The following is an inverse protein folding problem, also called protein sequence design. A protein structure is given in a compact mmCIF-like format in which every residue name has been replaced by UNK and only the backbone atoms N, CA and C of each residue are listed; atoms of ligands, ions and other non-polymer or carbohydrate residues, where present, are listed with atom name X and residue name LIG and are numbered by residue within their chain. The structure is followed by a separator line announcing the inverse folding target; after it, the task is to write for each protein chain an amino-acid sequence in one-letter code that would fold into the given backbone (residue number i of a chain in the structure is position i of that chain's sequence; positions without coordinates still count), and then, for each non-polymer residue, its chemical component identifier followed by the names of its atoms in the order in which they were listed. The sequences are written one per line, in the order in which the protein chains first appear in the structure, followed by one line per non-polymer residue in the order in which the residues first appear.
data_IF_904046447012
#
_entry.id   IF_904046447012
#
_cell.length_a   1.000
_cell.length_b   1.000
_cell.length_c   1.000
_cell.angle_alpha   90.00
_cell.angle_beta   90.00
_cell.angle_gamma   90.00
#
_symmetry.space_group_name_H-M   'P 1'
#
loop_
_entity.id
_entity.type
_entity.pdbx_description
1 polymer ?
#
# COMPACT_ATOMS: atom_id res chain seq x y z
N UNK A 1 34.74 -39.05 36.78
CA UNK A 1 32.84 -38.95 36.79
C UNK A 1 32.61 -37.36 37.00
N UNK A 2 32.94 -36.31 37.20
CA UNK A 2 32.91 -35.26 36.87
C UNK A 2 32.72 -34.78 35.55
N UNK A 3 33.01 -35.11 34.57
CA UNK A 3 32.77 -34.34 32.98
C UNK A 3 31.64 -34.91 32.65
N UNK A 4 30.20 -35.83 32.78
CA UNK A 4 29.50 -36.05 32.37
C UNK A 4 28.41 -35.27 32.87
N UNK A 5 28.72 -35.25 33.91
CA UNK A 5 27.61 -34.35 34.81
C UNK A 5 27.57 -32.45 33.79
N UNK A 6 28.51 -31.86 33.83
CA UNK A 6 28.90 -30.79 33.28
C UNK A 6 28.45 -30.75 31.77
N UNK A 7 28.16 -31.85 30.70
CA UNK A 7 28.09 -32.28 29.49
C UNK A 7 26.57 -32.57 29.42
N UNK A 8 25.59 -33.13 30.31
CA UNK A 8 24.61 -32.97 30.57
C UNK A 8 23.82 -31.84 30.83
N UNK A 9 24.15 -31.00 31.60
CA UNK A 9 23.86 -29.56 32.06
C UNK A 9 23.86 -28.72 30.90
N UNK A 10 24.77 -28.32 30.50
CA UNK A 10 25.29 -27.19 29.16
C UNK A 10 24.02 -28.07 28.38
N UNK A 11 23.59 -29.00 27.57
CA UNK A 11 22.87 -29.63 26.53
C UNK A 11 21.56 -28.97 27.20
N UNK A 12 20.49 -29.12 28.36
CA UNK A 12 19.85 -28.39 28.73
C UNK A 12 19.43 -27.01 29.24
N UNK A 13 20.37 -26.39 29.28
CA UNK A 13 20.63 -24.98 29.07
C UNK A 13 20.44 -24.25 27.71
N UNK A 14 20.89 -25.49 26.53
CA UNK A 14 20.72 -24.85 25.08
C UNK A 14 19.28 -24.97 24.29
N UNK A 15 19.04 -26.13 25.41
CA UNK A 15 17.44 -26.35 24.28
C UNK A 15 16.41 -25.44 25.38
N UNK A 16 16.47 -24.53 26.22
CA UNK A 16 15.43 -24.23 27.37
C UNK A 16 15.64 -22.54 26.93
N UNK A 17 16.96 -22.05 26.10
CA UNK A 17 16.77 -20.71 25.31
C UNK A 17 16.59 -20.13 23.97
N UNK A 18 16.46 -21.39 23.41
CA UNK A 18 15.81 -21.52 22.07
C UNK A 18 13.86 -21.95 22.38
N UNK A 19 13.17 -20.89 21.07
CA UNK A 19 11.75 -20.96 21.54
C UNK A 19 11.30 -20.26 22.56
N UNK A 20 10.97 -18.94 22.62
CA UNK A 20 9.85 -18.14 23.20
C UNK A 20 9.80 -16.95 22.31
N UNK A 21 9.23 -17.25 20.90
CA UNK A 21 8.55 -16.26 20.15
C UNK A 21 7.34 -16.38 20.97
N UNK A 22 7.16 -15.57 22.32
CA UNK A 22 5.33 -14.93 22.54
C UNK A 22 5.18 -15.11 21.65
N UNK A 23 3.46 -16.03 21.12
CA UNK A 23 2.78 -16.17 20.28
C UNK A 23 2.40 -15.10 20.47
N UNK A 24 2.59 -13.48 19.85
CA UNK A 24 1.98 -12.58 19.96
C UNK A 24 0.64 -12.52 19.27
N UNK A 25 0.10 -11.79 20.15
CA UNK A 25 -1.95 -11.60 19.50
C UNK A 25 -1.47 -10.27 18.88
N UNK A 26 -1.45 -10.52 17.41
CA UNK A 26 -1.32 -8.46 16.39
C UNK A 26 -2.45 -8.12 16.25
N UNK A 27 -2.23 -6.71 16.21
CA UNK A 27 -3.41 -5.65 15.49
C UNK A 27 -3.61 -5.42 14.17
N UNK A 28 -4.57 -5.34 14.01
CA UNK A 28 -4.74 -4.96 12.65
C UNK A 28 -5.15 -3.61 12.42
N UNK A 29 -5.27 -2.50 11.37
CA UNK A 29 -6.43 -1.84 11.06
C UNK A 29 -7.91 -2.62 10.50
N UNK A 30 -8.96 -2.43 10.38
CA UNK A 30 -10.44 -2.79 10.56
C UNK A 30 -11.30 -1.99 9.76
N UNK A 31 -12.10 -2.42 8.59
CA UNK A 31 -12.68 -1.70 7.90
C UNK A 31 -13.98 -2.55 7.56
N UNK A 32 -14.88 -2.45 6.75
CA UNK A 32 -15.53 -3.25 5.59
C UNK A 32 -16.72 -2.62 4.60
N UNK A 33 -16.86 -2.78 3.84
CA UNK A 33 -17.40 -1.92 2.50
C UNK A 33 -17.59 -1.21 2.90
N UNK A 34 -18.40 -0.22 2.71
CA UNK A 34 -18.56 1.31 2.72
C UNK A 34 -17.63 2.20 3.53
N UNK A 35 -17.39 1.65 4.94
CA UNK A 35 -16.34 2.19 6.21
C UNK A 35 -15.11 2.06 5.71
N UNK A 36 -14.65 1.44 4.68
CA UNK A 36 -13.05 1.49 4.45
C UNK A 36 -12.95 2.67 3.20
N UNK A 37 -13.89 3.18 3.13
CA UNK A 37 -14.20 4.76 2.06
C UNK A 37 -14.26 6.15 3.09
N UNK A 38 -13.94 5.65 4.10
CA UNK A 38 -14.27 6.95 5.53
C UNK A 38 -12.73 7.50 5.65
N UNK A 39 -12.94 8.84 5.34
CA UNK A 39 -11.89 9.57 5.80
C UNK A 39 -11.68 9.92 7.13
N UNK A 40 -10.04 9.66 7.85
CA UNK A 40 -10.09 9.86 8.98
C UNK A 40 -10.43 9.23 10.43
N UNK A 41 -11.29 7.75 10.03
CA UNK A 41 -11.30 6.59 11.15
C UNK A 41 -10.32 5.28 10.77
N UNK A 42 -9.30 5.70 11.27
CA UNK A 42 -8.57 4.37 11.37
C UNK A 42 -8.61 3.19 11.99
N UNK A 43 -9.62 2.83 12.05
CA UNK A 43 -9.82 1.65 13.06
C UNK A 43 -8.93 0.31 13.22
N UNK A 44 -8.75 0.39 14.34
CA UNK A 44 -7.96 -0.63 14.23
C UNK A 44 -8.09 -2.35 15.83
N UNK A 45 -8.09 -3.18 15.44
CA UNK A 45 -8.89 -4.74 15.94
C UNK A 45 -7.89 -5.28 16.61
N UNK A 46 -7.34 -5.63 17.85
CA UNK A 46 -6.89 -7.01 18.50
C UNK A 46 -7.49 -8.08 17.60
N UNK A 47 -6.85 -9.46 17.38
CA UNK A 47 -7.26 -10.03 17.15
C UNK A 47 -7.51 -11.03 17.70
N UNK A 48 -8.11 -12.01 17.37
CA UNK A 48 -8.41 -13.09 19.13
C UNK A 48 -7.45 -14.56 19.14
N UNK A 49 -6.90 -14.96 18.35
CA UNK A 49 -5.84 -15.72 17.76
C UNK A 49 -4.21 -14.74 17.76
N UNK A 50 -3.10 -15.86 18.18
CA UNK A 50 -1.92 -15.48 18.22
C UNK A 50 -1.27 -16.45 16.87
N UNK A 51 -1.76 -17.21 15.58
CA UNK A 51 -1.86 -17.67 14.77
C UNK A 51 -3.14 -16.88 13.68
N UNK A 52 -3.46 -16.01 13.97
CA UNK A 52 -4.33 -14.83 13.37
C UNK A 52 -3.39 -13.32 12.47
N UNK A 53 -3.81 -13.49 11.22
CA UNK A 53 -3.04 -12.53 11.01
C UNK A 53 -3.44 -11.35 10.16
N UNK A 54 -3.03 -10.49 9.62
CA UNK A 54 -3.59 -9.19 9.22
C UNK A 54 -3.84 -9.44 7.44
N UNK A 55 -5.40 -8.90 7.76
CA UNK A 55 -5.49 -8.93 5.52
C UNK A 55 -5.89 -7.47 5.37
N UNK A 56 -5.43 -7.42 4.15
CA UNK A 56 -6.21 -6.13 3.62
C UNK A 56 -7.18 -6.90 2.07
N UNK A 57 -8.40 -7.00 1.46
CA UNK A 57 -9.24 -7.49 0.39
C UNK A 57 -9.31 -6.29 -0.50
N UNK A 58 -8.84 -6.53 -1.33
CA UNK A 58 -9.54 -5.32 -2.63
C UNK A 58 -10.56 -6.14 -3.93
N UNK A 59 -10.85 -4.95 -4.59
CA UNK A 59 -11.34 -5.00 -5.99
C UNK A 59 -10.90 -4.07 -6.74
N UNK A 60 -10.41 -4.45 -7.52
CA UNK A 60 -9.21 -3.57 -7.76
C UNK A 60 -8.13 -2.88 -7.23
N UNK A 61 -8.18 -1.76 -7.19
CA UNK A 61 -7.34 -0.40 -6.02
C UNK A 61 -8.31 -0.60 -4.85
N UNK A 62 -9.55 -0.21 -4.78
CA UNK A 62 -10.58 -0.18 -3.89
C UNK A 62 -10.74 -1.21 -2.13
N UNK A 63 -10.58 -0.81 -1.73
CA UNK A 63 -10.88 -1.70 -0.04
C UNK A 63 -11.98 -2.11 -0.47
N UNK A 64 -11.99 -3.43 0.17
CA UNK A 64 -13.42 -4.04 0.53
C UNK A 64 -13.39 -4.26 2.61
N UNK A 65 -12.16 -4.93 2.64
CA UNK A 65 -12.07 -5.23 3.86
C UNK A 65 -10.58 -5.01 4.30
N UNK A 66 -10.49 -4.83 5.59
CA UNK A 66 -9.25 -4.79 6.43
C UNK A 66 -9.59 -5.72 7.43
N UNK A 67 -8.47 -6.18 8.53
CA UNK A 67 -8.88 -6.85 9.43
C UNK A 67 -8.12 -8.52 9.86
N UNK A 68 -8.48 -8.97 10.70
CA UNK A 68 -7.77 -10.32 11.13
C UNK A 68 -8.12 -11.44 10.43
N UNK A 69 -7.48 -12.24 10.26
CA UNK A 69 -7.99 -13.73 9.05
C UNK A 69 -9.13 -14.65 9.83
N UNK A 70 -9.20 -14.75 10.86
CA UNK A 70 -10.64 -15.53 11.54
C UNK A 70 -11.37 -14.97 10.59
N UNK A 71 -11.71 -13.77 11.21
CA UNK A 71 -13.08 -12.79 11.15
C UNK A 71 -13.17 -12.44 9.13
N UNK A 72 -12.52 -12.51 8.39
CA UNK A 72 -12.88 -12.61 6.99
C UNK A 72 -14.37 -12.79 6.67
N UNK A 73 -15.26 -12.06 6.32
CA UNK A 73 -16.77 -12.71 6.08
C UNK A 73 -16.32 -13.44 5.24
N UNK A 74 -17.53 -14.43 4.97
CA UNK A 74 -17.67 -15.52 4.10
C UNK A 74 -17.60 -15.34 2.49
N UNK A 75 -18.35 -14.07 2.24
CA UNK A 75 -18.48 -14.12 1.25
C UNK A 75 -16.88 -13.57 0.55
N UNK A 76 -15.91 -12.57 1.42
CA UNK A 76 -14.53 -12.17 0.59
C UNK A 76 -13.33 -13.21 1.01
N UNK A 77 -13.49 -14.42 2.03
CA UNK A 77 -12.46 -15.60 2.23
C UNK A 77 -11.64 -15.97 0.75
N UNK A 78 -12.50 -16.69 0.31
CA UNK A 78 -11.96 -17.24 -1.09
C UNK A 78 -10.89 -16.24 -1.81
N UNK A 79 -11.12 -15.10 -1.57
CA UNK A 79 -10.06 -13.93 -2.12
C UNK A 79 -8.47 -14.12 -2.01
N UNK A 80 -8.87 -14.51 -0.35
CA UNK A 80 -7.52 -14.75 0.71
C UNK A 80 -6.93 -16.55 0.24
N UNK A 81 -7.31 -17.21 0.09
CA UNK A 81 -7.26 -18.62 -0.41
C UNK A 81 -6.51 -19.16 -1.08
N UNK A 82 -6.25 -18.44 -2.36
CA UNK A 82 -5.49 -18.63 -3.32
C UNK A 82 -4.01 -18.17 -3.56
N UNK A 83 -3.07 -18.24 -3.51
CA UNK A 83 -1.64 -17.95 -3.25
C UNK A 83 -1.44 -17.12 -4.34
N UNK A 84 -1.84 -17.14 -5.26
CA UNK A 84 -2.27 -16.55 -6.89
C UNK A 84 -3.18 -15.09 -6.98
N UNK A 85 -4.28 -14.95 -5.71
CA UNK A 85 -4.86 -13.92 -6.05
C UNK A 85 -4.53 -12.71 -5.14
N UNK A 86 -4.13 -11.66 -6.11
CA UNK A 86 -3.26 -10.40 -5.94
C UNK A 86 -4.74 -9.54 -5.16
N UNK A 87 -5.74 -9.99 -4.90
CA UNK A 87 -6.78 -8.92 -4.17
C UNK A 87 -6.92 -9.09 -2.61
N UNK A 88 -5.96 -10.04 -2.60
CA UNK A 88 -6.01 -10.18 -0.70
C UNK A 88 -3.78 -9.65 -0.40
N UNK A 89 -4.39 -9.04 0.21
CA UNK A 89 -2.86 -8.86 0.78
C UNK A 89 -2.43 -9.17 2.39
N UNK A 90 -1.46 -9.92 2.68
CA UNK A 90 -1.30 -10.66 3.88
C UNK A 90 -0.23 -10.32 4.68
N UNK A 91 -0.23 -10.37 6.16
CA UNK A 91 1.02 -10.16 7.03
C UNK A 91 0.57 -10.38 8.58
N UNK A 92 2.16 -10.19 9.33
CA UNK A 92 1.84 -10.74 10.64
C UNK A 92 2.29 -9.94 11.80
N UNK A 93 2.97 -8.33 11.00
CA UNK A 93 3.14 -7.69 12.23
C UNK A 93 2.27 -6.53 12.42
N UNK A 94 2.43 -6.05 13.55
CA UNK A 94 0.82 -5.17 14.27
C UNK A 94 0.68 -3.72 13.04
N UNK A 95 -0.63 -3.96 12.29
CA UNK A 95 -0.85 -2.39 11.71
C UNK A 95 -0.34 -2.58 10.05
N UNK A 96 0.04 -3.94 9.88
CA UNK A 96 0.62 -4.09 8.60
C UNK A 96 -0.40 -3.20 7.13
N UNK A 97 -1.58 -3.82 7.82
CA UNK A 97 -2.52 -4.03 6.64
C UNK A 97 -2.73 -2.56 6.11
N UNK A 98 -2.59 -1.72 6.25
CA UNK A 98 -2.75 -0.12 5.53
C UNK A 98 -1.64 0.13 4.38
N UNK A 99 -1.81 -1.30 3.47
CA UNK A 99 -1.17 -1.02 2.18
C UNK A 99 -2.37 -1.14 0.54
N UNK A 100 -1.91 -0.59 -0.27
CA UNK A 100 -2.96 -0.68 -1.22
C UNK A 100 -2.56 -2.04 -2.00
N UNK A 101 -3.52 -2.24 -2.94
CA UNK A 101 -3.17 -3.08 -3.97
C UNK A 101 -2.05 -2.90 -4.63
N UNK A 102 -1.06 -4.58 -4.73
CA UNK A 102 0.21 -4.45 -5.87
C UNK A 102 0.04 -4.18 -7.14
N UNK A 103 -1.05 -4.36 -7.20
CA UNK A 103 -1.25 -3.69 -9.03
C UNK A 103 -1.22 -2.03 -9.04
N UNK A 104 -1.41 -1.58 -8.44
CA UNK A 104 -1.45 0.14 -8.00
C UNK A 104 -0.32 0.55 -7.57
N UNK A 105 0.68 0.38 -7.96
CA UNK A 105 2.14 1.32 -7.61
C UNK A 105 2.49 2.31 -8.34
N UNK A 106 3.17 3.40 -7.93
CA UNK A 106 2.84 4.91 -8.63
C UNK A 106 4.73 5.10 -8.22
N UNK A 107 5.51 5.94 -9.17
CA UNK A 107 6.74 6.69 -9.10
C UNK A 107 6.11 7.10 -7.68
N UNK A 108 7.11 7.84 -6.91
CA UNK A 108 6.97 8.40 -5.61
C UNK A 108 7.94 9.28 -5.17
N UNK A 109 8.31 10.52 -6.01
CA UNK A 109 9.52 11.49 -5.95
C UNK A 109 9.34 13.02 -5.91
N UNK A 110 10.23 13.24 -5.56
CA UNK A 110 10.22 14.89 -5.55
C UNK A 110 12.05 15.37 -6.33
N UNK A 111 12.20 16.15 -7.29
CA UNK A 111 12.69 16.44 -8.08
C UNK A 111 13.84 17.73 -7.34
N UNK A 112 13.26 18.36 -6.54
CA UNK A 112 14.57 18.71 -5.10
C UNK A 112 15.47 17.79 -4.54
N UNK A 113 15.19 16.14 -4.66
CA UNK A 113 15.58 15.39 -3.59
C UNK A 113 15.91 14.59 -4.72
N UNK A 114 15.70 14.68 -5.91
CA UNK A 114 16.08 13.28 -6.61
C UNK A 114 15.55 13.82 -8.51
N UNK A 115 16.90 14.56 -8.92
CA UNK A 115 16.42 15.10 -10.26
C UNK A 115 15.92 14.00 -11.50
N UNK A 116 16.07 12.74 -11.27
CA UNK A 116 15.24 11.74 -11.89
C UNK A 116 13.70 11.90 -12.02
N UNK A 117 13.15 12.68 -10.87
CA UNK A 117 12.28 12.67 -10.74
C UNK A 117 11.19 13.78 -11.42
N UNK A 118 12.08 14.61 -12.20
CA UNK A 118 11.72 15.42 -13.35
C UNK A 118 12.38 14.81 -14.36
N UNK A 119 13.44 14.52 -14.97
CA UNK A 119 14.57 13.99 -16.11
C UNK A 119 14.15 12.92 -16.55
N UNK A 120 14.05 11.71 -15.29
CA UNK A 120 14.08 10.57 -16.04
C UNK A 120 13.39 9.20 -15.15
N UNK A 121 11.85 9.48 -15.15
CA UNK A 121 11.24 9.16 -13.90
C UNK A 121 10.85 7.54 -14.04
N UNK A 122 11.15 7.37 -15.67
CA UNK A 122 11.03 5.76 -15.92
C UNK A 122 12.09 4.62 -15.27
N UNK A 123 13.21 5.41 -14.75
CA UNK A 123 14.51 4.69 -14.35
C UNK A 123 13.89 4.25 -12.60
N UNK A 124 13.10 5.30 -12.14
CA UNK A 124 12.64 5.38 -10.70
C UNK A 124 11.87 4.29 -10.39
N UNK A 125 12.24 3.10 -9.44
CA UNK A 125 11.40 2.06 -9.31
C UNK A 125 9.67 2.40 -8.50
N UNK A 126 8.99 2.02 -8.65
CA UNK A 126 7.40 2.43 -8.45
C UNK A 126 7.21 1.65 -7.56
N UNK A 127 6.53 1.99 -6.21
CA UNK A 127 6.39 1.83 -5.00
C UNK A 127 5.00 1.54 -4.83
N UNK A 128 4.59 0.47 -4.09
CA UNK A 128 2.76 0.65 -3.76
C UNK A 128 2.23 1.51 -3.47
N UNK A 129 1.38 2.25 -3.16
CA UNK A 129 0.62 3.34 -2.87
C UNK A 129 -0.20 2.76 -1.50
N UNK A 130 -0.11 3.81 -0.33
CA UNK A 130 -1.02 3.07 0.80
C UNK A 130 -2.77 2.94 -0.15
N UNK A 131 -3.18 2.19 1.09
CA UNK A 131 -4.53 1.77 1.23
C UNK A 131 -5.32 2.66 0.79
N UNK A 132 -6.31 3.03 -0.34
CA UNK A 132 -7.42 4.11 -0.20
C UNK A 132 -8.40 4.18 0.17
N UNK A 133 -8.80 5.21 0.28
CA UNK A 133 -9.69 5.77 1.19
C UNK A 133 -10.75 5.94 -0.23
N UNK A 134 -10.63 6.40 -1.00
CA UNK A 134 -11.44 6.46 -2.28
C UNK A 134 -11.67 5.45 -3.01
N UNK A 135 -12.62 5.31 -3.98
CA UNK A 135 -13.11 3.96 -4.45
C UNK A 135 -11.99 3.75 -5.51
N UNK A 136 -11.43 4.26 -5.82
CA UNK A 136 -9.91 4.37 -6.72
C UNK A 136 -8.36 4.99 -6.22
N UNK A 137 -7.57 4.17 -6.65
CA UNK A 137 -6.56 4.63 -6.09
C UNK A 137 -5.80 5.16 -7.55
N UNK A 138 -5.20 6.75 -7.90
CA UNK A 138 -4.57 7.36 -8.97
C UNK A 138 -2.70 7.23 -8.61
N UNK A 139 -2.11 7.41 -9.22
CA UNK A 139 -1.31 7.96 -9.30
C UNK A 139 -1.28 9.46 -9.74
N UNK A 140 -0.41 10.65 -9.38
CA UNK A 140 -0.13 11.99 -9.95
C UNK A 140 1.18 12.03 -10.33
N UNK A 141 1.32 13.25 -11.64
CA UNK A 141 2.63 14.33 -11.36
C UNK A 141 2.36 15.42 -11.41
N UNK A 142 2.61 16.54 -10.10
CA UNK A 142 2.49 17.79 -10.14
C UNK A 142 3.81 18.45 -10.33
N UNK A 143 3.39 19.75 -10.92
CA UNK A 143 3.93 20.58 -10.89
C UNK A 143 3.93 21.85 -10.25
N UNK A 144 5.36 22.24 -9.49
CA UNK A 144 4.82 23.09 -8.15
C UNK A 144 5.46 24.59 -8.85
N UNK A 145 4.95 25.63 -8.49
CA UNK A 145 4.99 27.17 -9.48
C UNK A 145 5.23 27.26 -10.65
N UNK A 146 6.70 27.79 -11.14
CA UNK A 146 6.25 27.64 -12.96
C UNK A 146 6.51 26.61 -13.28
N UNK A 147 6.85 25.68 -12.72
CA UNK A 147 7.34 24.28 -13.56
C UNK A 147 9.03 23.71 -12.75
N UNK A 148 9.33 24.52 -12.37
CA UNK A 148 10.69 24.41 -11.63
C UNK A 148 10.36 22.85 -10.75
N UNK A 149 9.82 22.58 -9.72
CA UNK A 149 9.86 21.23 -9.21
C UNK A 149 8.98 20.15 -9.67
N UNK A 150 8.84 19.37 -9.64
CA UNK A 150 7.86 18.10 -10.25
C UNK A 150 8.38 16.79 -8.99
N UNK A 151 7.39 16.87 -8.49
CA UNK A 151 6.46 15.84 -7.59
C UNK A 151 6.24 14.81 -8.16
N UNK A 152 5.73 13.44 -8.16
CA UNK A 152 5.16 12.22 -8.69
C UNK A 152 4.79 11.26 -7.23
N UNK A 153 3.56 10.71 -7.38
CA UNK A 153 3.07 10.32 -6.25
C UNK A 153 1.91 9.70 -6.12
N UNK A 154 1.01 9.03 -5.07
CA UNK A 154 -0.02 8.24 -5.09
C UNK A 154 -1.24 9.43 -4.81
N UNK A 155 -2.65 9.04 -5.21
CA UNK A 155 -3.54 10.11 -4.77
C UNK A 155 -5.03 9.24 -4.69
N UNK A 156 -5.05 8.70 -2.79
CA UNK A 156 -5.66 7.65 -1.96
C UNK A 156 -6.79 8.07 -1.78
N UNK A 157 -6.93 9.64 -1.82
CA UNK A 157 -7.89 10.04 -0.92
C UNK A 157 -9.17 10.87 -1.93
N UNK A 158 -10.04 10.93 -1.97
CA UNK A 158 -11.06 12.33 -3.23
C UNK A 158 -10.64 13.62 -2.77
N UNK A 159 -10.21 14.17 -1.57
CA UNK A 159 -10.15 15.70 -1.79
C UNK A 159 -8.69 15.77 -2.17
N UNK A 160 -7.92 14.76 -2.03
CA UNK A 160 -6.26 14.98 -2.83
C UNK A 160 -6.77 14.45 -4.65
N UNK A 161 -7.61 14.26 -4.82
CA UNK A 161 -8.14 13.35 -6.50
C UNK A 161 -8.65 15.05 -7.07
N UNK A 162 -9.67 15.49 -6.23
CA UNK A 162 -10.31 16.81 -6.43
C UNK A 162 -9.00 17.56 -6.24
N UNK A 163 -8.28 18.23 -5.58
CA UNK A 163 -7.35 18.98 -5.52
C UNK A 163 -6.38 19.21 -6.56
N UNK A 164 -6.09 17.74 -7.14
CA UNK A 164 -5.16 17.86 -8.45
C UNK A 164 -6.17 18.13 -9.76
N UNK A 165 -7.82 17.55 -9.64
CA UNK A 165 -8.71 17.61 -10.92
C UNK A 165 -8.53 19.42 -11.38
N UNK A 166 -8.40 19.86 -10.35
CA UNK A 166 -8.65 21.45 -10.12
C UNK A 166 -7.42 22.35 -10.30
N UNK A 167 -5.83 21.28 -10.14
CA UNK A 167 -4.34 22.56 -10.11
C UNK A 167 -4.13 21.74 -11.42
N UNK A 168 -4.25 22.87 -12.65
CA UNK A 168 -3.91 23.12 -14.00
C UNK A 168 -2.26 22.10 -14.18
N UNK A 169 -1.28 21.88 -13.00
CA UNK A 169 -0.11 21.84 -13.00
C UNK A 169 -0.20 20.43 -12.56
N UNK A 170 -1.45 19.77 -12.35
CA UNK A 170 -1.30 18.17 -11.67
C UNK A 170 -2.42 17.75 -12.68
N UNK A 171 -1.40 16.47 -13.02
CA UNK A 171 -2.18 14.91 -13.79
C UNK A 171 -2.20 13.61 -13.17
N UNK A 172 -3.69 13.11 -13.37
CA UNK A 172 -4.02 11.81 -12.41
C UNK A 172 -3.76 11.07 -13.57
N UNK A 173 -3.25 9.88 -13.60
CA UNK A 173 -3.56 8.71 -14.45
C UNK A 173 -3.80 7.01 -13.16
N UNK A 174 -4.36 6.08 -13.94
CA UNK A 174 -5.09 5.30 -13.36
C UNK A 174 -3.73 3.70 -13.59
N UNK A 175 -3.51 3.44 -12.53
CA UNK A 175 -2.30 2.30 -12.48
C UNK A 175 -2.70 1.43 -12.39
N UNK A 176 -4.24 1.02 -12.65
CA UNK A 176 -4.50 -0.21 -12.76
C UNK A 176 -4.84 -1.07 -14.36
N UNK A 177 -4.55 0.12 -15.28
CA UNK A 177 -4.35 0.20 -16.76
C UNK A 177 -3.10 0.38 -17.44
N UNK A 178 -2.17 1.45 -16.63
CA UNK A 178 -0.54 1.21 -17.17
C UNK A 178 -0.04 1.49 -15.91
N UNK A 179 0.84 0.28 -15.78
CA UNK A 179 1.71 0.11 -14.15
C UNK A 179 2.63 1.17 -14.38
N UNK A 180 2.43 2.34 -13.16
CA UNK A 180 3.42 2.80 -12.84
C UNK A 180 3.08 4.32 -14.40
N UNK A 181 2.02 4.67 -14.57
CA UNK A 181 1.73 5.56 -15.41
C UNK A 181 2.45 7.44 -15.52
N UNK A 182 2.55 6.99 -14.04
CA UNK A 182 3.48 8.52 -13.99
C UNK A 182 4.56 8.74 -13.71
N UNK A 183 5.26 7.72 -14.65
CA UNK A 183 6.40 7.46 -15.35
C UNK A 183 6.68 8.16 -16.19
N UNK A 184 5.62 8.62 -17.14
CA UNK A 184 5.83 9.70 -18.41
C UNK A 184 5.87 11.20 -17.87
N UNK A 185 7.15 11.78 -19.20
CA UNK A 185 7.47 13.13 -19.07
C UNK A 185 6.10 13.73 -19.78
N UNK A 186 5.86 14.95 -18.61
CA UNK A 186 4.53 15.83 -18.99
C UNK A 186 5.11 16.90 -19.80
N UNK A 187 5.15 17.44 -20.59
CA UNK A 187 4.93 18.52 -21.11
C UNK A 187 4.37 19.74 -20.27
N UNK A 188 4.51 20.27 -20.01
CA UNK A 188 3.48 21.62 -19.47
C UNK A 188 3.91 22.65 -20.40
N UNK A 189 2.72 22.49 -21.29
CA UNK A 189 2.55 23.50 -22.53
C UNK A 189 1.62 24.41 -22.25
N UNK A 190 1.81 25.58 -21.80
CA UNK A 190 1.32 27.24 -21.02
C UNK A 190 0.07 27.20 -22.50
N UNK A 191 0.17 27.14 -23.70
CA UNK A 191 -1.11 27.71 -24.85
C UNK A 191 -1.77 26.34 -25.11
N UNK A 192 -1.48 25.19 -24.54
CA UNK A 192 -2.59 24.38 -25.18
C UNK A 192 -3.54 23.69 -23.75
N UNK A 193 -4.53 24.60 -23.96
CA UNK A 193 -5.27 23.68 -22.07
C UNK A 193 -5.55 22.35 -22.44
N UNK A 194 -5.25 21.78 -21.27
CA UNK A 194 -5.24 20.71 -20.69
C UNK A 194 -5.71 19.81 -22.05
N UNK A 195 -4.94 18.86 -22.68
CA UNK A 195 -4.94 17.89 -23.33
C UNK A 195 -4.43 16.66 -23.17
N UNK A 196 -4.01 16.43 -22.20
CA UNK A 196 -3.95 14.65 -21.79
C UNK A 196 -5.63 14.34 -21.13
N UNK A 197 -6.48 14.47 -21.66
CA UNK A 197 -7.82 13.61 -21.56
C UNK A 197 -7.94 12.76 -23.21
N UNK A 198 -6.94 11.44 -23.21
CA UNK A 198 -7.79 10.90 -23.71
C UNK A 198 -6.21 9.49 -23.67
N UNK A 199 -6.32 8.54 -22.55
CA UNK A 199 -6.12 7.47 -22.37
C UNK A 199 -6.81 6.90 -21.61
N UNK A 200 -7.94 6.09 -22.18
CA UNK A 200 -9.53 5.15 -21.39
C UNK A 200 -10.47 5.20 -22.45
N UNK A 201 -10.18 4.61 -23.58
CA UNK A 201 -11.31 3.90 -24.06
C UNK A 201 -10.82 2.58 -24.43
#
# INVERSE_FOLDING_TARGET
MKVKAMLSALLLLVLATGYSDANKITSCHSCSGINCQRTGLSLVQKCVDSLDYCVTIYDNSKVLYKGCSLEIPAKLRHRCDSPHDDSCFKCNSDNCNNVGSTRFACVQCDSSKDANCAENATSLKPTVCTAPTAPNSYCYVKASGSGSNIQRGCSTTVTDQQSCLQDANCLLCSSGDIHACNSLNITFDSNTGNRFIRFLR
#
